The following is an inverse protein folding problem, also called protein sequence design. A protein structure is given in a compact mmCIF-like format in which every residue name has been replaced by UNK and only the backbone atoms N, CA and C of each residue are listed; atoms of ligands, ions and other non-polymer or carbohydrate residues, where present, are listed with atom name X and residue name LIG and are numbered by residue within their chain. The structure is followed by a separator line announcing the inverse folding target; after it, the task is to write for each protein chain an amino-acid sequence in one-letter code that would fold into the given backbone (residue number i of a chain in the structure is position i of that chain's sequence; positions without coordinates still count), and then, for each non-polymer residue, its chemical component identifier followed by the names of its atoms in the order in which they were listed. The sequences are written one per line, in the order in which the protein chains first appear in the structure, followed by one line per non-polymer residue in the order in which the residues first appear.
data_IF_112049908196
#
_entry.id   IF_112049908196
#
_cell.length_a   1.000
_cell.length_b   1.000
_cell.length_c   1.000
_cell.angle_alpha   90.00
_cell.angle_beta   90.00
_cell.angle_gamma   90.00
#
_symmetry.space_group_name_H-M   'P 1'
#
loop_
_entity.id
_entity.type
_entity.pdbx_description
1 polymer ?
#
# COMPACT_ATOMS: atom_id res chain seq x y z
N UNK A 1 -1.17 -15.08 22.37
CA UNK A 1 -2.74 -14.78 21.28
C UNK A 1 -2.37 -15.55 20.43
N UNK A 2 -3.39 -16.06 19.73
CA UNK A 2 -2.98 -17.10 18.98
C UNK A 2 -3.07 -16.65 17.76
N UNK A 3 -2.27 -15.96 16.87
CA UNK A 3 -2.49 -15.68 15.27
C UNK A 3 -3.15 -16.33 14.65
N UNK A 4 -4.28 -15.93 13.78
CA UNK A 4 -5.58 -16.48 13.19
C UNK A 4 -4.90 -16.71 11.89
N UNK A 5 -3.44 -17.43 11.49
CA UNK A 5 -3.12 -18.17 10.02
C UNK A 5 -4.06 -18.43 9.11
N UNK A 6 -5.27 -18.81 9.04
CA UNK A 6 -6.40 -19.06 8.57
C UNK A 6 -6.76 -17.71 7.56
N UNK A 7 -7.17 -17.24 8.17
CA UNK A 7 -7.58 -15.75 8.28
C UNK A 7 -6.25 -14.78 7.08
N UNK A 8 -5.25 -15.08 7.45
CA UNK A 8 -4.18 -14.06 6.88
C UNK A 8 -3.75 -15.06 5.29
N UNK A 9 -4.34 -16.22 5.26
CA UNK A 9 -4.12 -16.56 3.89
C UNK A 9 -5.17 -16.44 3.43
N UNK A 10 -6.70 -16.41 3.90
CA UNK A 10 -7.26 -16.02 3.07
C UNK A 10 -7.18 -14.47 2.87
N UNK A 11 -6.84 -13.54 3.11
CA UNK A 11 -6.81 -12.27 2.86
C UNK A 11 -5.61 -11.92 1.49
N UNK A 12 -4.60 -13.45 1.79
CA UNK A 12 -3.29 -13.02 0.92
C UNK A 12 -4.09 -12.89 -0.91
N UNK A 13 -4.79 -14.13 -0.74
CA UNK A 13 -5.49 -14.62 -1.98
C UNK A 13 -6.27 -13.39 -2.87
N UNK A 14 -6.95 -12.45 -2.09
CA UNK A 14 -8.16 -11.81 -2.35
C UNK A 14 -6.90 -10.33 -3.45
N UNK A 15 -7.38 -9.58 -3.92
CA UNK A 15 -7.15 -8.02 -4.76
C UNK A 15 -7.79 -7.42 -3.96
N UNK A 16 -6.51 -6.22 -4.14
CA UNK A 16 -6.17 -5.09 -3.23
C UNK A 16 -7.16 -4.18 -3.34
N UNK A 17 -8.25 -4.32 -4.37
CA UNK A 17 -9.27 -3.25 -3.86
C UNK A 17 -10.55 -3.89 -2.96
N UNK A 18 -9.93 -5.22 -2.27
CA UNK A 18 -11.05 -5.44 -1.00
C UNK A 18 -11.32 -4.66 0.22
N UNK A 19 -12.15 -4.68 0.61
CA UNK A 19 -12.58 -3.81 1.93
C UNK A 19 -12.79 -4.95 3.20
N UNK A 20 -11.58 -4.55 3.70
CA UNK A 20 -11.26 -5.55 5.50
C UNK A 20 -11.76 -4.90 6.58
N UNK A 21 -12.07 -5.38 7.23
CA UNK A 21 -12.34 -4.87 8.73
C UNK A 21 -11.62 -5.04 10.21
N UNK A 22 -11.71 -4.68 11.26
CA UNK A 22 -11.00 -4.40 11.98
C UNK A 22 -10.39 -5.49 12.18
N UNK A 23 -10.83 -6.96 12.32
CA UNK A 23 -10.10 -8.02 12.48
C UNK A 23 -9.44 -8.42 12.04
N UNK A 24 -9.29 -8.97 10.21
CA UNK A 24 -9.10 -9.00 9.45
C UNK A 24 -7.04 -7.79 9.39
N UNK A 25 -7.72 -6.52 9.77
CA UNK A 25 -6.11 -5.62 9.46
C UNK A 25 -5.25 -5.83 10.88
N UNK A 26 -6.20 -6.54 12.33
CA UNK A 26 -5.27 -6.93 12.99
C UNK A 26 -4.64 -8.00 13.27
N UNK A 27 -5.18 -9.32 12.27
CA UNK A 27 -4.34 -10.41 12.03
C UNK A 27 -3.21 -9.94 11.25
N UNK A 28 -3.67 -9.57 9.78
CA UNK A 28 -2.42 -8.96 9.22
C UNK A 28 -1.11 -7.90 9.47
N UNK A 29 -1.40 -7.43 10.82
CA UNK A 29 -0.67 -6.21 11.08
C UNK A 29 0.06 -6.63 12.50
N UNK A 30 -0.55 -7.72 13.00
CA UNK A 30 -0.29 -8.44 14.43
C UNK A 30 -0.78 -7.40 15.84
N UNK A 31 -1.40 -6.03 15.66
CA UNK A 31 -1.85 -5.03 16.57
C UNK A 31 -3.49 -5.94 16.96
N UNK A 32 -3.46 -4.95 18.36
CA UNK A 32 -4.26 -5.28 18.77
C UNK A 32 -5.87 -5.08 18.18
N UNK A 33 -6.75 -5.76 18.24
CA UNK A 33 -8.08 -5.33 17.80
C UNK A 33 -8.64 -4.03 18.23
N UNK A 34 -8.29 -3.65 19.99
CA UNK A 34 -8.34 -2.83 20.24
C UNK A 34 -7.68 -1.25 19.95
N UNK A 35 -6.34 -1.40 19.07
CA UNK A 35 -6.16 -1.03 18.75
C UNK A 35 -6.46 -0.45 17.56
N UNK A 36 -6.62 -1.23 16.76
CA UNK A 36 -6.82 -0.79 15.40
C UNK A 36 -8.57 -0.39 15.17
N UNK A 37 -9.48 -0.70 16.56
CA UNK A 37 -10.63 0.32 16.96
C UNK A 37 -10.53 1.03 16.65
N UNK A 38 -9.25 1.76 17.94
CA UNK A 38 -8.75 3.22 18.18
C UNK A 38 -8.47 4.21 17.01
N UNK A 39 -8.09 3.55 15.84
CA UNK A 39 -7.37 4.45 14.80
C UNK A 39 -6.37 4.57 15.20
N UNK A 40 -5.25 3.93 16.19
CA UNK A 40 -3.79 4.18 16.27
C UNK A 40 -2.94 3.65 15.67
N UNK A 41 -3.21 4.09 13.91
CA UNK A 41 -2.75 3.46 13.08
C UNK A 41 -2.25 4.54 12.18
N UNK A 42 -1.08 5.15 12.39
CA UNK A 42 -0.68 6.26 11.89
C UNK A 42 -0.26 6.22 10.11
N UNK A 43 -1.27 6.96 9.33
CA UNK A 43 -1.25 6.99 7.85
C UNK A 43 -1.91 5.41 7.13
N UNK A 44 -2.46 5.22 8.13
CA UNK A 44 -3.72 4.28 7.57
C UNK A 44 -5.06 4.41 7.73
N UNK A 45 -5.81 5.40 6.86
CA UNK A 45 -7.23 5.87 6.99
C UNK A 45 -8.25 4.92 6.71
N UNK A 46 -9.20 5.07 7.69
CA UNK A 46 -9.93 3.80 7.16
C UNK A 46 -11.06 4.76 6.19
N UNK A 47 -11.54 3.90 5.37
CA UNK A 47 -12.71 4.40 3.81
C UNK A 47 -13.68 5.24 4.79
N UNK A 48 -14.01 6.74 4.74
CA UNK A 48 -14.77 7.53 5.35
C UNK A 48 -16.39 6.90 4.65
N UNK A 49 -17.24 7.20 5.33
CA UNK A 49 -18.57 7.03 4.81
C UNK A 49 -19.42 5.52 5.41
N UNK A 50 -18.76 4.94 5.82
CA UNK A 50 -19.00 3.42 6.20
C UNK A 50 -18.90 3.85 7.92
N UNK A 51 -20.46 2.94 8.30
CA UNK A 51 -20.91 2.91 9.96
C UNK A 51 -20.05 1.95 10.53
N UNK A 52 -18.73 1.17 10.18
CA UNK A 52 -17.83 0.30 10.44
C UNK A 52 -16.62 0.29 9.83
N UNK A 53 -15.47 0.29 10.56
CA UNK A 53 -14.08 0.51 10.06
C UNK A 53 -13.74 0.03 8.83
N UNK A 54 -13.35 -0.10 7.68
CA UNK A 54 -12.92 -0.89 6.58
C UNK A 54 -11.55 -0.14 6.01
N UNK A 55 -10.99 -0.79 5.47
CA UNK A 55 -9.77 -0.21 5.08
C UNK A 55 -9.33 -0.77 3.51
N UNK A 56 -8.72 -0.20 2.44
CA UNK A 56 -8.39 -0.95 1.22
C UNK A 56 -7.58 -2.01 1.70
N UNK A 57 -7.62 -3.00 1.43
CA UNK A 57 -6.52 -4.32 1.66
C UNK A 57 -4.95 -3.86 0.30
N UNK A 58 -5.28 -2.87 -0.69
CA UNK A 58 -4.04 -2.33 -1.55
C UNK A 58 -3.38 -1.24 -0.24
N UNK A 59 -4.13 -0.32 0.48
CA UNK A 59 -3.76 0.61 1.12
C UNK A 59 -2.88 0.36 2.50
N UNK A 60 -3.60 -1.09 2.88
CA UNK A 60 -2.66 -1.58 4.15
C UNK A 60 -1.78 -2.42 3.50
N UNK A 61 -1.46 -3.23 2.62
CA UNK A 61 -0.59 -3.76 1.97
C UNK A 61 0.52 -2.64 1.74
N UNK A 62 0.40 -1.68 1.10
CA UNK A 62 1.05 -0.06 0.49
C UNK A 62 1.61 0.20 1.89
N UNK A 63 1.01 0.68 3.04
CA UNK A 63 1.52 0.94 4.45
C UNK A 63 2.36 -0.24 5.15
N UNK A 64 1.94 -1.79 4.88
CA UNK A 64 2.99 -2.50 5.47
C UNK A 64 4.22 -2.76 4.86
N UNK A 65 4.21 -1.63 3.41
CA UNK A 65 5.83 -2.44 3.29
C UNK A 65 6.46 -0.75 2.99
N UNK A 66 5.92 0.29 3.38
CA UNK A 66 6.46 1.74 3.47
C UNK A 66 6.87 1.53 4.89
N UNK A 67 6.36 0.99 5.60
CA UNK A 67 6.55 1.14 7.56
C UNK A 67 5.36 2.41 7.99
N UNK A 68 5.55 2.45 9.09
CA UNK A 68 4.59 3.71 10.02
C UNK A 68 5.50 4.80 9.82
N UNK A 69 5.22 5.91 9.10
CA UNK A 69 5.61 7.15 8.80
C UNK A 69 6.42 8.15 9.63
N UNK A 70 6.85 7.08 10.72
CA UNK A 70 8.17 7.91 11.20
C UNK A 70 9.35 8.23 11.45
N UNK A 71 10.09 7.15 9.87
CA UNK A 71 11.64 7.25 9.42
C UNK A 71 11.17 7.51 8.28
N UNK A 72 11.79 8.93 7.64
CA UNK A 72 11.94 9.53 6.39
C UNK A 72 11.06 9.74 5.14
N UNK A 73 11.70 10.15 3.93
CA UNK A 73 10.92 11.22 3.34
C UNK A 73 10.55 10.58 2.05
N UNK A 74 8.89 10.63 1.47
CA UNK A 74 8.70 10.83 0.09
C UNK A 74 10.26 9.70 -0.73
N UNK A 75 9.83 8.69 -1.35
CA UNK A 75 10.83 8.25 -2.09
C UNK A 75 9.89 7.13 -3.13
N UNK A 76 9.50 7.51 -4.47
CA UNK A 76 8.86 7.26 -5.30
C UNK A 76 8.01 5.56 -5.26
N UNK A 77 7.07 5.86 -5.44
CA UNK A 77 5.72 4.63 -6.09
C UNK A 77 6.14 4.60 -7.44
N UNK A 78 6.28 4.00 -8.43
CA UNK A 78 6.44 4.01 -10.01
C UNK A 78 4.58 3.19 -9.69
N UNK A 79 3.50 4.02 -9.59
CA UNK A 79 2.53 4.10 -10.43
C UNK A 79 2.61 3.62 -11.57
N UNK A 80 2.57 2.18 -11.79
CA UNK A 80 1.99 1.73 -13.22
C UNK A 80 0.77 2.00 -13.99
N UNK A 81 0.61 3.12 -14.14
CA UNK A 81 -0.07 3.45 -15.26
C UNK A 81 0.20 3.66 -16.78
N UNK A 82 0.23 2.24 -17.63
CA UNK A 82 0.85 2.64 -19.26
C UNK A 82 0.40 3.80 -20.08
N UNK A 83 1.23 4.91 -20.26
CA UNK A 83 0.79 5.86 -20.98
C UNK A 83 2.72 6.40 -21.20
N UNK A 84 2.98 5.59 -21.87
CA UNK A 84 4.63 6.25 -21.92
C UNK A 84 4.48 6.85 -23.91
N UNK A 85 4.15 8.36 -23.12
CA UNK A 85 4.40 9.40 -23.94
C UNK A 85 6.06 9.99 -24.08
N UNK A 86 6.80 9.88 -24.98
CA UNK A 86 8.05 10.54 -25.45
C UNK A 86 9.62 10.39 -24.41
N UNK A 87 10.15 9.85 -25.25
CA UNK A 87 11.76 10.53 -25.77
C UNK A 87 12.83 10.74 -24.52
N UNK A 88 13.60 9.97 -24.91
CA UNK A 88 15.16 10.36 -24.68
C UNK A 88 16.14 10.30 -25.60
N UNK A 89 16.40 11.49 -26.10
CA UNK A 89 17.71 11.09 -27.32
C UNK A 89 18.72 10.61 -26.89
N UNK A 90 19.27 9.48 -27.41
CA UNK A 90 20.06 8.71 -27.36
C UNK A 90 21.40 9.41 -27.28
N UNK A 91 22.91 9.47 -27.37
CA UNK A 91 24.17 10.09 -27.40
C UNK A 91 24.68 9.67 -29.00
N UNK A 92 23.74 8.51 -29.70
CA UNK A 92 24.32 8.76 -30.66
C UNK A 92 23.95 9.84 -32.24
N UNK A 93 23.11 10.39 -31.83
CA UNK A 93 22.75 11.40 -32.86
C UNK A 93 23.87 12.82 -32.31
N UNK A 94 24.75 12.76 -31.27
CA UNK A 94 25.75 13.80 -31.51
C UNK A 94 27.27 13.94 -32.33
N UNK A 95 27.01 12.52 -32.84
CA UNK A 95 28.78 12.27 -33.29
C UNK A 95 28.72 12.26 -34.97
N UNK A 96 27.15 12.61 -35.71
CA UNK A 96 27.17 12.44 -37.20
C UNK A 96 26.77 14.22 -37.44
N UNK A 97 26.92 15.19 -36.24
CA UNK A 97 26.86 16.48 -36.67
C UNK A 97 28.20 17.19 -36.95
N UNK A 98 29.52 16.63 -36.93
CA UNK A 98 30.74 17.11 -36.92
C UNK A 98 31.01 15.99 -38.65
N UNK A 99 31.03 15.83 -39.84
CA UNK A 99 31.79 16.03 -40.53
C UNK A 99 31.57 16.81 -42.01
#
# INVERSE_FOLDING_TARGET
MSIDYETIQKIQKLADDVLIGVAEVAALTGFSVLTVRQRKLPGLEPVPGLSRLRWRLGDLRQWMRTGSIKSAPLINQPSTEGRHKVGRPTKKAQVEARK
#
